data_IF_902060929418
#
_entry.id   IF_902060929418
#
_cell.length_a   1.000
_cell.length_b   1.000
_cell.length_c   1.000
_cell.angle_alpha   90.00
_cell.angle_beta   90.00
_cell.angle_gamma   90.00
#
_symmetry.space_group_name_H-M   'P 1'
#
loop_
_entity.id
_entity.type
_entity.pdbx_description
1 polymer ?
#
# COMPACT_ATOMS: atom_id res chain seq x y z
N UNK A 1 9.94 -0.42 -30.65
CA UNK A 1 9.55 0.49 -29.50
C UNK A 1 8.18 0.51 -28.72
N UNK A 2 7.40 0.45 -29.56
CA UNK A 2 6.09 0.29 -28.68
C UNK A 2 6.01 -0.50 -27.97
N UNK A 3 5.99 -1.58 -28.10
CA UNK A 3 6.17 -3.00 -28.09
C UNK A 3 6.69 -3.03 -26.70
N UNK A 4 7.92 -2.90 -26.89
CA UNK A 4 8.88 -2.47 -25.39
C UNK A 4 8.28 -1.53 -24.58
N UNK A 5 7.46 -0.45 -24.59
CA UNK A 5 6.70 0.76 -23.91
C UNK A 5 5.98 -0.04 -23.12
N UNK A 6 4.94 -1.12 -23.60
CA UNK A 6 3.59 -1.26 -23.50
C UNK A 6 4.44 -2.79 -21.90
N UNK A 7 5.18 -3.30 -22.71
CA UNK A 7 5.49 -4.42 -21.70
C UNK A 7 6.15 -3.64 -20.21
N UNK A 8 6.66 -2.71 -20.47
CA UNK A 8 7.20 -1.40 -19.05
C UNK A 8 5.55 -1.27 -18.31
N UNK A 9 4.87 -1.00 -18.90
CA UNK A 9 3.31 -0.39 -18.34
C UNK A 9 2.54 -1.43 -18.31
N UNK A 10 2.69 -2.99 -18.61
CA UNK A 10 2.26 -3.78 -18.14
C UNK A 10 2.73 -4.16 -16.37
N UNK A 11 4.14 -4.15 -16.44
CA UNK A 11 4.97 -4.34 -15.87
C UNK A 11 4.47 -3.29 -14.46
N UNK A 12 4.42 -2.23 -14.66
CA UNK A 12 4.17 -1.21 -13.66
C UNK A 12 2.74 -0.88 -12.97
N UNK A 13 1.79 -1.90 -13.70
CA UNK A 13 0.65 -2.49 -13.76
C UNK A 13 0.43 -3.34 -12.51
N UNK A 14 1.25 -4.61 -12.44
CA UNK A 14 1.16 -5.64 -11.41
C UNK A 14 1.47 -5.07 -9.56
N UNK A 15 2.42 -4.09 -9.53
CA UNK A 15 3.01 -3.60 -8.14
C UNK A 15 2.00 -2.79 -8.34
N UNK A 16 1.49 -1.95 -9.08
CA UNK A 16 0.05 -0.61 -8.73
C UNK A 16 -0.99 -1.58 -7.77
N UNK A 17 -1.50 -2.92 -8.51
CA UNK A 17 -2.65 -3.56 -8.48
C UNK A 17 -1.94 -3.71 -6.93
N UNK A 18 -0.90 -4.60 -6.58
CA UNK A 18 -0.20 -4.77 -5.08
C UNK A 18 -0.86 -3.60 -4.14
N UNK A 19 -0.53 -2.51 -4.33
CA UNK A 19 -0.67 -1.02 -3.71
C UNK A 19 -2.06 -0.90 -3.50
N UNK A 20 -2.84 -1.25 -4.23
CA UNK A 20 -4.34 -1.30 -4.32
C UNK A 20 -5.13 -2.02 -3.23
N UNK A 21 -4.61 -3.54 -3.45
CA UNK A 21 -4.35 -4.60 -2.26
C UNK A 21 -4.17 -4.35 -0.91
N UNK A 22 -3.18 -3.53 -0.93
CA UNK A 22 -2.31 -3.07 0.64
C UNK A 22 -3.52 -1.91 1.23
N UNK A 23 -4.05 -1.43 0.38
CA UNK A 23 -4.91 -0.59 1.02
C UNK A 23 -6.51 -1.31 1.66
N UNK A 24 -6.72 -2.41 1.01
CA UNK A 24 -7.75 -2.84 1.20
C UNK A 24 -7.40 -3.73 2.61
N UNK A 25 -6.22 -4.16 2.71
CA UNK A 25 -5.57 -4.89 4.08
C UNK A 25 -5.84 -3.77 5.00
N UNK A 26 -5.06 -2.94 5.10
CA UNK A 26 -5.57 -2.02 6.04
C UNK A 26 -6.79 -1.46 6.27
N UNK A 27 -7.48 -1.27 5.11
CA UNK A 27 -9.06 -1.15 5.56
C UNK A 27 -9.62 -2.42 6.51
N UNK A 28 -9.12 -3.42 6.31
CA UNK A 28 -9.47 -4.81 7.39
C UNK A 28 -9.17 -4.56 8.50
N UNK A 29 -7.85 -4.22 8.79
CA UNK A 29 -6.93 -4.06 10.11
C UNK A 29 -7.10 -3.13 11.00
N UNK A 30 -7.73 -1.66 10.07
CA UNK A 30 -8.51 -0.94 10.80
C UNK A 30 -9.78 -1.54 11.85
N UNK A 31 -10.67 -2.25 10.47
CA UNK A 31 -11.96 -3.02 11.27
C UNK A 31 -11.44 -3.98 13.04
N UNK A 32 -10.40 -4.89 12.16
CA UNK A 32 -9.69 -5.42 13.51
C UNK A 32 -9.46 -4.76 14.64
N UNK A 33 -9.11 -3.64 14.73
CA UNK A 33 -8.01 -3.00 15.42
C UNK A 33 -9.36 -2.58 16.28
N UNK A 34 -10.50 -2.18 16.17
CA UNK A 34 -11.39 -1.68 16.61
C UNK A 34 -12.62 -2.75 17.22
N UNK A 35 -12.90 -3.64 16.23
CA UNK A 35 -13.65 -4.56 16.69
C UNK A 35 -13.20 -6.02 16.80
N UNK A 36 -12.04 -5.96 16.66
CA UNK A 36 -11.27 -7.67 16.76
C UNK A 36 -10.93 -7.93 18.52
N UNK A 37 -10.34 -8.71 18.93
CA UNK A 37 -9.53 -9.25 19.88
C UNK A 37 -9.28 -8.67 20.87
N UNK A 38 -9.19 -7.70 21.77
CA UNK A 38 -8.43 -7.13 22.20
C UNK A 38 -7.02 -7.57 22.97
N UNK A 39 -6.80 -8.36 23.48
CA UNK A 39 -5.30 -9.57 23.98
C UNK A 39 -4.62 -9.48 22.90
N UNK A 40 -5.19 -9.59 20.87
CA UNK A 40 -4.27 -9.57 20.33
C UNK A 40 -3.85 -8.38 19.61
N UNK A 41 -4.24 -7.04 20.17
CA UNK A 41 -4.07 -5.97 19.29
C UNK A 41 -3.06 -5.68 18.85
N UNK A 42 -1.72 -6.57 19.51
CA UNK A 42 -0.50 -5.71 19.11
C UNK A 42 -0.31 -6.75 17.73
N UNK A 43 -1.06 -7.52 16.92
CA UNK A 43 -0.72 -8.08 16.10
C UNK A 43 -1.29 -7.56 14.78
N UNK A 44 -2.29 -6.65 15.28
CA UNK A 44 -2.83 -5.70 14.17
C UNK A 44 -2.07 -4.38 13.73
N UNK A 45 -0.81 -3.66 15.03
CA UNK A 45 -0.15 -2.88 15.01
C UNK A 45 1.73 -3.80 13.90
N UNK A 46 1.85 -5.13 13.98
CA UNK A 46 2.53 -5.32 13.24
C UNK A 46 2.03 -5.74 12.13
N UNK A 47 0.89 -6.23 11.56
CA UNK A 47 0.06 -6.55 10.65
C UNK A 47 0.28 -5.36 9.31
N UNK A 48 -0.41 -3.91 10.28
CA UNK A 48 -0.53 -2.92 9.62
C UNK A 48 1.03 -2.19 9.16
N UNK A 49 1.94 -2.08 9.69
CA UNK A 49 3.40 -1.94 9.48
C UNK A 49 3.70 -2.82 8.70
N UNK A 50 3.54 -4.53 8.27
CA UNK A 50 3.95 -5.38 7.56
C UNK A 50 3.27 -4.58 6.24
N UNK A 51 1.95 -4.49 6.33
CA UNK A 51 1.33 -4.07 4.95
C UNK A 51 2.11 -2.76 4.30
N UNK A 52 2.07 -1.60 4.96
CA UNK A 52 2.88 -0.48 4.63
C UNK A 52 4.20 -0.42 4.03
N UNK A 53 5.03 -1.35 4.43
CA UNK A 53 6.11 -1.60 4.33
C UNK A 53 6.18 -2.50 2.61
N UNK A 54 5.50 -3.53 2.69
CA UNK A 54 4.74 -3.83 1.37
C UNK A 54 4.38 -3.07 0.04
N UNK A 55 2.95 -2.07 0.55
CA UNK A 55 2.88 -1.13 -0.30
C UNK A 55 4.02 -0.09 -0.59
N UNK A 56 4.63 0.32 -0.18
CA UNK A 56 6.05 1.90 -0.32
C UNK A 56 7.01 0.74 -1.34
N UNK A 57 7.56 -0.80 -0.86
CA UNK A 57 8.01 -1.48 -1.73
C UNK A 57 7.32 -1.32 -3.28
N UNK A 58 5.77 -1.50 -3.24
CA UNK A 58 5.39 -2.11 -4.25
C UNK A 58 4.99 -0.48 -5.34
N UNK A 59 5.29 0.70 -4.30
CA UNK A 59 5.41 2.26 -5.28
C UNK A 59 6.69 2.29 -5.84
N UNK A 60 7.95 1.60 -5.33
CA UNK A 60 9.05 1.93 -5.68
C UNK A 60 9.27 0.73 -7.10
N UNK A 61 8.59 -0.08 -6.98
CA UNK A 61 8.23 -0.85 -8.26
C UNK A 61 7.25 -0.47 -9.58
N UNK A 62 6.52 0.38 -9.19
CA UNK A 62 6.35 1.35 -10.24
C UNK A 62 6.41 2.21 -10.61
N UNK A 63 7.75 2.80 -10.04
CA UNK A 63 8.45 4.23 -10.40
C UNK A 63 9.42 3.65 -11.23
N UNK A 64 10.24 2.60 -10.95
CA UNK A 64 11.17 1.93 -11.85
C UNK A 64 11.03 1.63 -13.49
N UNK A 65 9.31 1.10 -13.44
CA UNK A 65 8.81 0.29 -14.68
C UNK A 65 8.28 2.17 -15.68
N UNK A 66 7.65 2.96 -14.50
CA UNK A 66 7.10 4.18 -15.36
C UNK A 66 8.42 5.33 -15.96
N UNK A 67 9.68 4.86 -15.47
CA UNK A 67 10.64 5.45 -16.30
C UNK A 67 10.73 5.28 -17.29
N UNK A 68 10.53 3.99 -17.83
CA UNK A 68 11.13 3.15 -19.42
C UNK A 68 9.34 3.81 -20.22
N UNK A 69 8.52 4.21 -19.53
CA UNK A 69 7.16 3.86 -20.38
C UNK A 69 5.91 5.10 -20.21
N UNK A 70 6.71 6.03 -19.27
CA UNK A 70 6.11 7.33 -18.75
C UNK A 70 4.49 7.22 -18.84
N UNK A 71 3.76 7.03 -17.84
CA UNK A 71 2.20 7.43 -17.54
C UNK A 71 1.58 8.37 -16.33
N UNK A 72 1.82 9.02 -16.47
CA UNK A 72 1.20 10.35 -15.20
C UNK A 72 0.16 10.06 -14.67
N UNK A 73 -0.77 9.29 -15.15
CA UNK A 73 -2.22 9.10 -14.63
C UNK A 73 -1.39 8.02 -13.44
N UNK A 74 -1.05 6.96 -14.04
CA UNK A 74 -0.40 5.36 -12.93
C UNK A 74 0.33 6.31 -11.92
N UNK A 75 1.23 7.44 -12.19
CA UNK A 75 2.21 7.56 -11.34
C UNK A 75 1.20 8.80 -10.12
N UNK A 76 0.49 9.50 -10.65
CA UNK A 76 -0.50 10.05 -10.03
C UNK A 76 -1.78 9.48 -8.81
N UNK A 77 -1.75 8.32 -9.53
CA UNK A 77 -2.96 7.31 -8.78
C UNK A 77 -1.66 6.55 -7.59
N UNK A 78 -0.53 5.90 -8.21
CA UNK A 78 0.39 5.48 -7.38
C UNK A 78 0.85 6.12 -5.96
N UNK A 79 0.73 7.50 -6.16
CA UNK A 79 0.85 9.06 -5.31
C UNK A 79 -0.10 8.91 -4.46
N UNK A 80 -1.57 9.24 -4.58
CA UNK A 80 -2.53 9.02 -3.50
C UNK A 80 -2.63 7.71 -2.78
N UNK A 81 -2.11 6.40 -3.53
CA UNK A 81 -2.45 4.99 -2.93
C UNK A 81 -1.57 5.30 -1.61
N UNK A 82 0.25 5.85 -2.30
CA UNK A 82 0.91 5.46 -0.81
C UNK A 82 0.69 6.82 0.15
N UNK A 83 0.21 7.90 0.06
CA UNK A 83 -0.35 8.82 0.66
C UNK A 83 -1.70 8.16 1.84
N UNK A 84 -2.48 7.46 1.04
CA UNK A 84 -3.48 6.68 1.81
C UNK A 84 -3.18 5.58 2.58
N UNK A 85 -1.98 4.77 2.30
CA UNK A 85 -1.48 3.49 2.96
C UNK A 85 -0.55 4.52 4.14
N UNK A 86 0.17 5.39 4.03
CA UNK A 86 0.49 6.22 5.04
C UNK A 86 -0.03 6.61 5.90
N UNK A 87 -0.88 7.43 5.92
CA UNK A 87 -2.12 7.86 6.72
C UNK A 87 -2.84 6.72 8.00
N UNK A 88 -2.97 5.59 6.98
CA UNK A 88 -4.01 4.50 7.58
C UNK A 88 -3.19 3.81 8.34
N UNK A 89 -2.15 3.14 7.90
CA UNK A 89 -0.93 2.84 9.02
C UNK A 89 -0.33 3.39 9.87
N UNK A 90 -0.66 4.88 10.15
CA UNK A 90 -0.01 5.35 11.38
C UNK A 90 -1.44 6.04 12.38
N UNK A 91 -2.83 5.73 11.69
CA UNK A 91 -4.20 5.73 12.18
C UNK A 91 -4.14 4.62 13.05
N UNK A 92 -3.86 3.35 12.46
CA UNK A 92 -4.09 1.99 13.06
C UNK A 92 -2.93 2.21 13.95
N UNK A 93 -1.52 2.28 13.63
CA UNK A 93 -0.78 2.34 14.81
C UNK A 93 -1.09 3.07 16.24
N UNK A 94 -1.50 4.48 16.44
CA UNK A 94 -2.14 5.33 17.14
C UNK A 94 -2.76 4.66 17.89
N UNK A 95 -4.09 4.05 17.30
CA UNK A 95 -5.09 3.52 17.93
C UNK A 95 -4.66 1.78 18.70
N UNK A 96 -3.90 1.24 18.19
CA UNK A 96 -3.32 0.02 18.68
C UNK A 96 -2.30 0.67 20.20
N UNK A 97 -1.52 1.48 19.76
CA UNK A 97 -0.79 1.85 21.00
C UNK A 97 -1.51 2.65 22.28
N UNK A 98 -2.98 3.58 21.72
CA UNK A 98 -3.56 3.66 22.67
C UNK A 98 -3.89 2.84 23.92
N UNK A 99 -3.91 1.44 23.42
CA UNK A 99 -4.72 -0.14 23.86
C UNK A 99 -3.78 -0.89 24.45
N UNK A 100 -2.09 -0.28 24.27
CA UNK A 100 -1.25 -1.39 25.00
C UNK A 100 -0.57 -0.49 25.86
#
# INVERSE_FOLDING_TARGET
>A
EEAIKNAYLGAARVPFQVMERIVETLKILEYIGEHGLTASISDVGVAARAALACGEGAYLNVLINLKEAEDRELRERSEYLLSELRERSELILKKVLEKI
#
